data_IF_412591871833
#
_entry.id   IF_412591871833
#
_cell.length_a   1.000
_cell.length_b   1.000
_cell.length_c   1.000
_cell.angle_alpha   90.00
_cell.angle_beta   90.00
_cell.angle_gamma   90.00
#
_symmetry.space_group_name_H-M   'P 1'
#
loop_
_entity.id
_entity.type
_entity.pdbx_description
1 polymer ?
#
# COMPACT_ATOMS: atom_id res chain seq x y z
N UNK A 1 -23.09 -13.16 -25.44
CA UNK A 1 -21.88 -12.92 -24.77
C UNK A 1 -21.73 -11.51 -24.52
N UNK A 2 -21.58 -11.32 -23.40
CA UNK A 2 -21.19 -9.62 -23.20
C UNK A 2 -20.35 -9.45 -22.54
N UNK A 3 -19.60 -8.78 -23.71
CA UNK A 3 -18.25 -7.90 -23.28
C UNK A 3 -18.39 -7.95 -21.67
N UNK A 4 -17.75 -8.20 -20.35
CA UNK A 4 -17.22 -8.07 -19.52
C UNK A 4 -16.40 -5.83 -19.55
N UNK A 5 -16.62 -5.30 -18.45
CA UNK A 5 -16.52 -4.51 -19.18
C UNK A 5 -14.92 -4.11 -18.11
N UNK A 6 -13.80 -4.05 -19.51
CA UNK A 6 -12.15 -3.84 -18.93
C UNK A 6 -11.87 -2.17 -18.47
N UNK A 7 -12.43 -2.65 -17.02
CA UNK A 7 -12.25 -1.13 -16.42
C UNK A 7 -11.19 -0.39 -16.03
N UNK A 8 -10.14 -1.82 -16.01
CA UNK A 8 -8.92 -1.51 -15.37
C UNK A 8 -7.56 -1.77 -15.85
N UNK A 9 -7.71 -0.89 -17.56
CA UNK A 9 -6.39 -1.18 -18.04
C UNK A 9 -5.71 -0.08 -18.62
N UNK A 10 -6.50 1.28 -18.76
CA UNK A 10 -5.76 2.57 -19.87
C UNK A 10 -4.52 2.95 -18.43
N UNK A 11 -4.43 2.64 -17.38
CA UNK A 11 -3.48 3.35 -17.03
C UNK A 11 -2.39 2.84 -16.60
N UNK A 12 -2.50 1.49 -16.57
CA UNK A 12 -0.82 0.79 -16.42
C UNK A 12 -0.15 0.73 -17.27
N UNK A 13 1.23 2.14 -17.42
CA UNK A 13 1.94 2.07 -18.27
C UNK A 13 2.88 0.50 -18.14
N UNK A 14 2.82 -0.08 -18.99
CA UNK A 14 3.41 -1.45 -19.61
C UNK A 14 4.83 -1.16 -19.14
N UNK A 15 5.41 -1.99 -18.07
CA UNK A 15 6.72 -1.72 -17.87
C UNK A 15 7.28 -2.48 -19.06
N UNK A 16 8.48 -1.44 -19.82
CA UNK A 16 9.04 -2.02 -21.13
C UNK A 16 10.27 -3.31 -20.54
N UNK A 17 10.39 -4.55 -21.52
CA UNK A 17 11.49 -5.17 -21.35
C UNK A 17 12.89 -5.13 -20.95
N UNK A 18 12.78 -3.83 -22.03
CA UNK A 18 14.23 -2.92 -21.86
C UNK A 18 14.27 -2.11 -20.20
N UNK A 19 13.86 -1.56 -19.52
CA UNK A 19 14.03 -1.34 -18.55
C UNK A 19 13.88 -2.14 -17.27
N UNK A 20 13.52 -3.14 -17.63
CA UNK A 20 13.67 -4.91 -16.38
C UNK A 20 15.21 -4.80 -16.43
N UNK A 21 15.61 -5.36 -18.02
CA UNK A 21 16.84 -6.01 -18.42
C UNK A 21 18.03 -4.83 -17.26
N UNK A 22 17.94 -3.38 -18.17
CA UNK A 22 18.34 -1.72 -17.00
C UNK A 22 18.75 -2.19 -15.67
N UNK A 23 17.31 -2.85 -14.66
CA UNK A 23 17.60 -2.59 -13.42
C UNK A 23 18.39 -3.75 -13.06
N UNK A 24 17.79 -5.11 -13.53
CA UNK A 24 18.89 -6.47 -13.42
C UNK A 24 20.20 -5.69 -13.59
N UNK A 25 20.54 -5.80 -14.53
CA UNK A 25 21.81 -4.75 -15.35
C UNK A 25 23.00 -4.13 -14.34
N UNK A 26 22.05 -2.98 -13.85
CA UNK A 26 22.36 -2.22 -12.76
C UNK A 26 22.64 -2.44 -11.91
N UNK A 27 21.67 -3.36 -11.47
CA UNK A 27 21.86 -4.04 -9.87
C UNK A 27 23.18 -5.08 -9.92
N UNK A 28 23.19 -6.04 -10.84
CA UNK A 28 24.41 -6.76 -10.63
C UNK A 28 25.95 -5.84 -10.94
N UNK A 29 26.05 -4.80 -11.86
CA UNK A 29 27.03 -3.95 -12.16
C UNK A 29 27.44 -3.22 -10.60
N UNK A 30 26.04 -2.99 -9.40
CA UNK A 30 26.13 -2.32 -8.41
C UNK A 30 27.02 -3.10 -7.32
N UNK A 31 26.39 -3.94 -7.63
CA UNK A 31 26.80 -5.17 -6.03
C UNK A 31 28.43 -5.37 -6.21
N UNK A 32 28.56 -5.80 -8.30
CA UNK A 32 30.06 -6.08 -8.30
C UNK A 32 31.18 -5.32 -7.90
N UNK A 33 30.74 -3.78 -7.64
CA UNK A 33 31.80 -2.59 -7.11
C UNK A 33 31.35 -2.53 -5.62
N UNK A 34 29.98 -2.60 -5.37
CA UNK A 34 30.45 -3.01 -3.55
C UNK A 34 31.20 -4.12 -2.86
N UNK A 35 30.70 -5.07 -3.72
CA UNK A 35 31.62 -5.94 -3.00
C UNK A 35 33.07 -5.69 -3.78
N UNK A 36 33.62 -5.61 -4.36
CA UNK A 36 35.46 -4.86 -4.68
C UNK A 36 35.23 -4.18 -3.73
N UNK A 37 34.44 -3.24 -2.73
CA UNK A 37 34.81 -1.84 -2.21
C UNK A 37 34.91 -2.56 -0.90
N UNK A 38 33.84 -3.42 -0.42
CA UNK A 38 34.10 -4.09 0.77
C UNK A 38 35.10 -4.86 1.00
N UNK A 39 36.24 -5.12 0.17
CA UNK A 39 36.98 -6.46 0.27
C UNK A 39 38.26 -5.12 -0.06
N UNK A 40 38.26 -4.23 -0.59
CA UNK A 40 39.30 -3.14 -0.13
C UNK A 40 39.49 -2.68 1.00
N UNK A 41 38.11 -2.15 1.72
CA UNK A 41 38.23 -1.36 3.06
C UNK A 41 38.78 -2.43 3.93
N UNK A 42 38.40 -4.03 4.16
CA UNK A 42 38.94 -4.61 4.62
C UNK A 42 40.47 -4.97 5.01
N UNK A 43 40.99 -4.87 3.29
CA UNK A 43 42.65 -5.02 3.08
C UNK A 43 43.32 -3.39 3.94
N UNK A 44 43.09 -2.34 3.80
CA UNK A 44 42.87 -0.89 4.25
C UNK A 44 43.07 -1.09 5.40
N UNK A 45 41.63 -1.96 5.96
CA UNK A 45 41.48 -1.99 7.73
C UNK A 45 42.96 -3.00 7.89
N UNK A 46 43.65 -4.02 7.44
CA UNK A 46 44.18 -4.80 8.05
C UNK A 46 45.85 -4.08 8.17
N UNK A 47 45.75 -3.07 6.66
CA UNK A 47 47.04 -2.72 6.70
C UNK A 47 47.24 -1.48 7.98
N UNK A 48 46.27 -0.70 8.39
CA UNK A 48 45.80 0.41 9.41
C UNK A 48 46.60 -0.66 10.57
N UNK A 49 45.52 -1.58 10.88
CA UNK A 49 46.04 -2.50 12.86
C UNK A 49 47.20 -2.78 12.26
N UNK A 50 48.17 -3.23 11.13
CA UNK A 50 49.52 -3.43 11.17
C UNK A 50 50.66 -2.53 11.83
N UNK A 51 50.04 -1.49 11.23
CA UNK A 51 50.87 0.34 11.84
C UNK A 51 50.68 0.89 13.23
N UNK A 52 49.52 -0.12 13.80
CA UNK A 52 48.79 0.60 15.10
C UNK A 52 48.14 1.82 14.50
N UNK A 53 47.30 1.48 14.09
CA UNK A 53 46.52 3.00 13.31
C UNK A 53 44.94 2.62 13.27
N UNK A 54 44.70 1.36 14.43
CA UNK A 54 43.52 0.77 14.74
C UNK A 54 42.53 -0.04 13.31
N UNK A 55 41.88 -0.02 13.24
CA UNK A 55 40.79 -1.45 12.36
C UNK A 55 39.76 0.14 11.92
N UNK A 56 39.00 -0.30 10.53
CA UNK A 56 37.85 0.01 10.19
C UNK A 56 36.74 0.42 11.04
N UNK A 57 36.57 0.44 12.30
CA UNK A 57 35.40 0.51 13.18
C UNK A 57 36.49 1.85 14.16
N UNK A 58 37.20 1.20 14.32
CA UNK A 58 38.30 2.68 15.05
C UNK A 58 37.80 4.31 14.67
N UNK A 59 38.40 4.20 12.44
CA UNK A 59 38.90 5.76 12.54
C UNK A 59 37.48 5.66 10.91
N UNK A 60 36.53 4.54 10.58
CA UNK A 60 35.50 5.15 9.37
C UNK A 60 34.45 5.40 10.32
N UNK A 61 34.09 5.24 11.93
CA UNK A 61 32.99 5.44 12.14
C UNK A 61 33.10 6.89 13.28
N UNK A 62 32.09 8.05 13.46
CA UNK A 62 32.50 9.17 14.33
C UNK A 62 32.30 8.37 16.07
N UNK A 63 33.32 9.04 16.80
CA UNK A 63 33.20 8.92 18.15
C UNK A 63 31.63 9.33 18.57
N UNK A 64 31.22 8.01 19.45
CA UNK A 64 29.90 8.17 20.08
C UNK A 64 28.74 7.64 19.06
N UNK A 65 29.38 7.71 18.01
CA UNK A 65 28.06 6.93 16.75
C UNK A 65 28.66 5.77 16.30
N UNK A 66 28.87 4.65 16.49
CA UNK A 66 28.83 3.56 16.31
C UNK A 66 27.54 2.67 15.79
N UNK A 67 26.98 3.29 15.04
CA UNK A 67 25.50 2.66 14.24
C UNK A 67 26.22 1.05 13.53
N UNK A 68 25.41 -0.04 14.04
CA UNK A 68 25.47 -1.00 13.00
C UNK A 68 25.71 -0.77 11.53
N UNK A 69 26.94 -0.31 11.12
CA UNK A 69 27.18 -0.38 9.55
C UNK A 69 27.91 -0.99 8.59
N UNK A 70 26.89 -2.22 7.69
CA UNK A 70 27.34 -3.12 6.97
C UNK A 70 28.37 -3.31 6.45
N UNK A 71 28.58 -2.17 6.18
CA UNK A 71 30.41 -1.74 5.67
C UNK A 71 31.64 -2.20 6.37
N UNK A 72 31.54 -2.66 7.79
CA UNK A 72 32.47 -2.57 8.90
C UNK A 72 32.11 -4.31 8.88
N UNK A 73 31.05 -4.56 8.49
CA UNK A 73 30.89 -6.57 8.85
C UNK A 73 31.94 -6.98 8.00
N UNK A 74 31.92 -8.52 8.45
CA UNK A 74 32.56 -9.32 7.29
C UNK A 74 31.85 -9.38 6.07
N UNK A 75 33.13 -9.44 4.89
CA UNK A 75 32.33 -9.25 3.55
C UNK A 75 30.80 -9.92 3.18
N UNK A 76 31.10 -11.25 3.53
CA UNK A 76 30.18 -12.20 3.06
C UNK A 76 28.49 -11.89 3.88
N UNK A 77 28.68 -11.41 5.20
CA UNK A 77 27.58 -10.74 5.78
C UNK A 77 27.23 -9.63 5.31
N UNK A 78 27.97 -8.34 4.75
CA UNK A 78 27.69 -6.98 4.30
C UNK A 78 27.43 -6.85 3.23
N UNK A 79 28.07 -8.28 1.83
CA UNK A 79 27.02 -8.39 1.03
C UNK A 79 25.49 -9.11 1.17
N UNK A 80 25.82 -9.63 1.92
CA UNK A 80 24.44 -10.99 2.26
C UNK A 80 23.47 -9.59 2.29
N UNK A 81 23.63 -8.71 3.44
CA UNK A 81 22.58 -7.81 3.95
C UNK A 81 22.28 -6.42 3.10
N UNK A 82 23.37 -6.07 2.36
CA UNK A 82 23.13 -5.22 1.29
C UNK A 82 22.45 -5.30 0.02
N UNK A 83 22.70 -6.88 -0.28
CA UNK A 83 21.76 -7.41 -1.54
C UNK A 83 20.44 -7.51 -1.29
N UNK A 84 19.84 -8.32 0.04
CA UNK A 84 18.74 -8.03 0.43
C UNK A 84 18.50 -6.59 0.81
N UNK A 85 18.91 -5.74 0.80
CA UNK A 85 18.36 -4.37 1.04
C UNK A 85 17.80 -4.26 -0.03
N UNK A 86 19.33 -3.80 -1.07
CA UNK A 86 18.62 -3.29 -2.52
C UNK A 86 17.41 -4.41 -3.69
N UNK A 87 17.50 -5.29 -3.06
CA UNK A 87 16.51 -6.39 -4.02
C UNK A 87 15.02 -6.19 -3.07
N UNK A 88 15.18 -6.02 -2.36
CA UNK A 88 14.02 -5.30 -0.96
C UNK A 88 13.29 -4.01 -1.93
N UNK A 89 14.65 -2.78 -2.09
CA UNK A 89 13.92 -1.03 -2.39
C UNK A 89 13.48 -1.69 -4.15
N UNK A 90 14.55 -2.66 -4.92
CA UNK A 90 13.39 -2.63 -5.94
C UNK A 90 12.03 -3.14 -6.14
N UNK A 91 11.90 -4.69 -5.53
CA UNK A 91 10.60 -4.82 -5.76
C UNK A 91 9.89 -3.73 -5.38
N UNK A 92 10.01 -2.95 -4.23
CA UNK A 92 8.95 -2.09 -3.75
C UNK A 92 8.75 -1.01 -5.07
N UNK A 93 10.20 -0.40 -5.71
CA UNK A 93 9.71 0.85 -6.49
C UNK A 93 9.27 -0.12 -7.85
N UNK A 94 9.07 -1.52 -8.19
CA UNK A 94 8.79 -2.52 -9.20
C UNK A 94 7.19 -2.31 -9.23
N UNK A 95 6.87 -2.04 -7.63
CA UNK A 95 5.43 -2.14 -7.19
C UNK A 95 4.74 -1.29 -7.18
N UNK A 96 5.11 0.30 -6.78
CA UNK A 96 4.72 1.25 -7.08
C UNK A 96 4.70 1.76 -8.99
N UNK A 97 5.19 1.51 -8.88
CA UNK A 97 5.24 2.15 -10.68
C UNK A 97 4.52 1.30 -11.29
N UNK A 98 4.51 -0.38 -11.38
CA UNK A 98 3.16 -1.14 -11.68
C UNK A 98 2.08 -0.83 -11.61
N UNK A 99 1.48 0.46 -10.78
CA UNK A 99 0.26 0.26 -9.64
C UNK A 99 -0.46 -0.64 -8.97
N UNK A 100 0.10 -2.11 -9.18
CA UNK A 100 -0.54 -3.11 -8.21
C UNK A 100 -1.10 -2.62 -6.65
N UNK A 101 0.10 -1.83 -6.13
CA UNK A 101 -0.54 -0.85 -4.78
C UNK A 101 -1.61 -0.39 -4.81
N UNK A 102 -2.01 -0.08 -5.77
CA UNK A 102 -3.19 0.72 -5.96
C UNK A 102 -4.39 -0.03 -5.99
N UNK A 103 -4.12 -0.89 -6.55
CA UNK A 103 -5.17 -2.25 -6.17
C UNK A 103 -5.50 -2.65 -5.07
N UNK A 104 -4.83 -2.98 -4.58
CA UNK A 104 -4.57 -3.37 -2.86
C UNK A 104 -5.19 -2.74 -2.18
N UNK A 105 -6.49 -3.75 -1.33
CA UNK A 105 -6.46 -3.18 -0.20
C UNK A 105 -6.01 -2.67 0.92
N UNK A 106 -5.78 -2.50 1.97
CA UNK A 106 -5.07 -2.15 3.44
C UNK A 106 -4.76 -3.61 3.94
N UNK A 107 -5.43 -4.73 3.86
CA UNK A 107 -4.76 -5.92 4.86
C UNK A 107 -3.81 -6.53 3.42
N UNK A 108 -3.72 -6.34 2.34
CA UNK A 108 -2.87 -6.79 0.93
C UNK A 108 -1.93 -6.42 1.08
N UNK A 109 -2.07 -4.70 1.20
CA UNK A 109 -0.69 -3.72 1.08
C UNK A 109 0.10 -4.19 2.39
N UNK A 110 -0.61 -4.34 3.43
CA UNK A 110 0.33 -4.56 4.59
C UNK A 110 0.70 -6.13 4.72
N UNK A 111 0.12 -7.09 4.11
CA UNK A 111 0.63 -8.32 3.64
C UNK A 111 2.08 -8.42 3.09
N UNK A 112 2.05 -7.70 1.92
CA UNK A 112 3.01 -7.20 1.37
C UNK A 112 3.88 -6.35 1.81
N UNK A 113 3.77 -5.14 1.99
CA UNK A 113 5.24 -4.61 3.29
C UNK A 113 5.71 -5.33 4.02
N UNK A 114 5.10 -6.48 4.98
CA UNK A 114 5.71 -7.78 5.57
C UNK A 114 6.32 -9.00 5.32
N UNK A 115 5.80 -9.10 4.00
CA UNK A 115 6.66 -10.41 2.86
C UNK A 115 8.15 -9.54 2.56
N UNK A 116 8.13 -8.03 2.05
CA UNK A 116 9.04 -7.25 1.83
C UNK A 116 10.05 -7.05 2.77
N UNK A 117 9.85 -7.27 4.17
CA UNK A 117 10.23 -7.17 5.12
C UNK A 117 11.33 -8.60 5.48
N UNK A 118 10.35 -9.46 6.08
CA UNK A 118 10.49 -10.23 6.66
C UNK A 118 10.49 -12.03 5.63
N UNK A 119 10.17 -11.37 4.27
CA UNK A 119 9.92 -12.76 3.45
C UNK A 119 10.89 -13.31 2.84
N UNK A 120 10.59 -14.24 1.85
CA UNK A 120 11.89 -14.40 1.01
C UNK A 120 11.41 -14.27 -0.58
N UNK A 121 12.00 -12.58 -0.85
CA UNK A 121 12.00 -12.88 -2.11
C UNK A 121 12.12 -12.94 -3.20
N UNK A 122 11.11 -13.55 -4.37
CA UNK A 122 11.91 -13.84 -5.41
C UNK A 122 13.25 -13.13 -5.73
N UNK A 123 14.46 -13.53 -6.22
CA UNK A 123 15.43 -13.22 -6.53
C UNK A 123 15.32 -12.58 -7.87
N UNK A 124 16.12 -11.56 -8.11
CA UNK A 124 15.79 -10.38 -9.02
C UNK A 124 17.03 -10.90 -10.25
N UNK A 125 15.81 -11.04 -11.56
CA UNK A 125 16.18 -11.41 -12.29
C UNK A 125 15.11 -11.25 -13.24
N UNK A 126 15.50 -10.80 -14.89
CA UNK A 126 14.46 -10.36 -15.53
C UNK A 126 13.01 -11.53 -15.51
N UNK A 127 13.47 -13.23 -15.49
CA UNK A 127 12.20 -13.97 -15.04
C UNK A 127 11.31 -13.91 -14.62
N UNK A 128 12.11 -13.42 -13.14
CA UNK A 128 11.24 -13.47 -12.07
C UNK A 128 10.24 -12.40 -11.79
N UNK A 129 11.02 -11.33 -12.26
CA UNK A 129 10.08 -9.58 -12.57
C UNK A 129 9.32 -10.01 -13.34
N UNK A 130 9.15 -10.67 -14.48
CA UNK A 130 8.01 -10.97 -15.27
C UNK A 130 7.43 -12.00 -14.46
N UNK A 131 7.46 -13.25 -14.38
CA UNK A 131 6.34 -14.17 -13.59
C UNK A 131 5.77 -13.30 -12.77
N UNK A 132 6.36 -12.69 -11.51
CA UNK A 132 5.93 -12.27 -10.28
C UNK A 132 4.22 -11.10 -11.27
N UNK A 133 5.09 -10.20 -11.85
CA UNK A 133 3.99 -9.31 -12.54
C UNK A 133 3.00 -10.09 -13.73
N UNK A 134 3.46 -10.55 -14.54
CA UNK A 134 2.73 -11.76 -14.94
C UNK A 134 1.33 -12.16 -13.77
N UNK A 135 1.93 -12.77 -12.79
CA UNK A 135 0.61 -13.50 -11.73
C UNK A 135 0.31 -12.37 -11.11
N UNK A 136 0.76 -11.07 -10.84
CA UNK A 136 -0.41 -10.20 -10.44
C UNK A 136 -1.37 -9.43 -11.01
N UNK A 137 -0.89 -9.43 -12.51
CA UNK A 137 -1.33 -8.98 -13.23
C UNK A 137 -2.85 -9.73 -13.80
N UNK A 138 -2.71 -11.20 -13.84
CA UNK A 138 -3.74 -12.58 -14.13
C UNK A 138 -4.34 -12.04 -12.83
N UNK A 139 -3.85 -11.81 -11.16
CA UNK A 139 -5.13 -11.74 -10.24
C UNK A 139 -5.10 -10.30 -10.03
N UNK A 140 -5.09 -9.22 -10.95
CA UNK A 140 -5.52 -7.82 -10.49
C UNK A 140 -7.39 -7.78 -10.25
N UNK A 141 -7.75 -8.30 -11.24
CA UNK A 141 -9.37 -8.05 -10.74
C UNK A 141 -9.98 -9.01 -9.56
N UNK A 142 -9.00 -10.09 -8.88
CA UNK A 142 -9.77 -10.71 -8.02
C UNK A 142 -8.74 -9.21 -6.80
N UNK A 143 -7.97 -9.44 -6.53
CA UNK A 143 -7.64 -9.03 -6.14
C UNK A 143 -8.38 -7.29 -5.42
N UNK A 144 -8.68 -7.08 -6.53
CA UNK A 144 -9.21 -5.40 -6.50
C UNK A 144 -11.08 -6.02 -5.50
N UNK A 145 -11.28 -7.11 -6.40
CA UNK A 145 -12.86 -7.47 -5.83
C UNK A 145 -12.90 -7.74 -4.53
N UNK A 146 -11.52 -8.70 -3.97
CA UNK A 146 -11.81 -9.08 -2.18
C UNK A 146 -11.16 -8.00 -1.63
N UNK A 147 -10.52 -6.84 -1.74
CA UNK A 147 -10.88 -5.33 -1.55
C UNK A 147 -12.17 -4.59 -1.12
N UNK A 148 -13.00 -4.99 -2.55
CA UNK A 148 -14.18 -4.77 -2.25
C UNK A 148 -15.37 -5.48 -1.24
N UNK A 149 -14.78 -6.99 -1.60
CA UNK A 149 -15.72 -7.82 -0.10
C UNK A 149 -15.28 -7.46 1.63
N UNK A 150 -13.85 -6.90 1.73
CA UNK A 150 -13.15 -6.81 2.80
C UNK A 150 -14.06 -5.41 3.45
N UNK A 151 -13.92 -4.74 2.54
CA UNK A 151 -14.68 -3.57 3.02
C UNK A 151 -16.29 -3.49 3.08
N UNK A 152 -16.59 -4.63 2.42
CA UNK A 152 -17.88 -4.42 3.16
C UNK A 152 -18.47 -5.79 4.41
N UNK A 153 -17.03 -6.85 4.35
CA UNK A 153 -17.21 -7.51 6.01
C UNK A 153 -16.89 -6.71 7.02
N UNK A 154 -16.21 -5.70 7.27
CA UNK A 154 -16.06 -4.31 7.72
C UNK A 154 -16.86 -3.99 8.51
N UNK A 155 -18.28 -4.11 7.56
CA UNK A 155 -19.34 -2.47 8.25
C UNK A 155 -19.61 -3.65 9.35
N UNK A 156 -20.69 -2.80 10.11
CA UNK A 156 -21.00 -3.21 11.38
C UNK A 156 -22.27 -3.29 11.04
N UNK A 157 -23.26 -4.96 11.78
CA UNK A 157 -24.67 -4.87 10.97
C UNK A 157 -25.33 -4.41 12.34
N UNK A 158 -24.90 -4.08 13.04
CA UNK A 158 -26.36 -3.21 14.33
C UNK A 158 -26.24 -2.67 13.50
N UNK A 159 -26.36 -1.90 12.64
CA UNK A 159 -26.68 -0.50 12.00
C UNK A 159 -28.14 -0.73 11.15
N UNK A 160 -28.98 0.05 11.04
CA UNK A 160 -30.25 -0.44 9.86
C UNK A 160 -29.75 -0.07 8.72
N UNK A 161 -29.16 0.51 8.28
CA UNK A 161 -28.54 0.97 7.50
C UNK A 161 -27.48 -0.10 6.40
N UNK A 162 -26.40 -0.32 7.44
CA UNK A 162 -25.79 -1.32 7.06
C UNK A 162 -25.78 -2.75 6.73
N UNK A 163 -26.71 -2.99 5.21
CA UNK A 163 -27.57 -4.53 4.83
C UNK A 163 -26.43 -4.91 5.18
N UNK A 164 -26.40 -6.44 5.58
CA UNK A 164 -25.45 -8.07 5.64
C UNK A 164 -25.44 -8.22 3.85
N UNK A 165 -26.28 -7.91 3.41
CA UNK A 165 -26.26 -9.03 1.61
C UNK A 165 -25.83 -7.51 0.45
N UNK A 166 -26.04 -6.28 1.08
CA UNK A 166 -25.47 -5.01 -0.41
C UNK A 166 -25.03 -3.71 0.80
N UNK A 167 -24.63 -3.32 -0.16
CA UNK A 167 -24.51 -1.87 0.01
C UNK A 167 -25.87 -1.00 -0.32
N UNK A 168 -26.38 -0.27 0.91
CA UNK A 168 -27.26 1.20 0.80
C UNK A 168 -26.66 1.78 0.06
N UNK A 169 -27.33 3.10 -0.29
CA UNK A 169 -27.42 4.25 -0.47
C UNK A 169 -26.43 4.91 1.10
N UNK A 170 -26.58 4.56 2.24
CA UNK A 170 -26.16 4.93 3.12
C UNK A 170 -25.47 3.51 3.87
N UNK A 171 -24.10 4.35 4.55
CA UNK A 171 -23.73 3.30 5.73
C UNK A 171 -23.04 4.30 6.38
N UNK A 172 -22.85 3.63 7.41
CA UNK A 172 -22.32 3.54 9.22
C UNK A 172 -21.04 3.26 9.45
N UNK A 173 -20.52 3.90 9.59
CA UNK A 173 -18.76 3.42 10.23
C UNK A 173 -18.93 3.67 11.88
N UNK A 174 -18.84 2.85 12.58
CA UNK A 174 -18.47 3.21 14.41
C UNK A 174 -17.42 3.87 14.28
N UNK A 175 -16.65 3.89 15.52
CA UNK A 175 -15.37 4.51 15.80
C UNK A 175 -14.82 5.48 15.01
N UNK A 176 -15.65 5.53 13.58
CA UNK A 176 -14.81 7.12 12.79
C UNK A 176 -13.85 7.99 13.08
N UNK A 177 -14.76 8.97 14.26
CA UNK A 177 -14.60 9.83 15.17
C UNK A 177 -14.26 9.78 16.46
N UNK A 178 -13.57 10.63 17.08
CA UNK A 178 -13.83 10.92 18.32
C UNK A 178 -13.91 12.31 18.69
N UNK A 179 -14.48 12.35 19.84
CA UNK A 179 -15.07 13.99 20.40
C UNK A 179 -14.66 13.94 22.11
N UNK A 180 -13.82 14.93 22.39
CA UNK A 180 -13.40 15.54 23.02
C UNK A 180 -13.80 16.87 23.55
N UNK A 181 -13.08 17.91 24.48
CA UNK A 181 -13.41 19.20 24.65
C UNK A 181 -12.63 19.62 23.65
N UNK A 182 -11.89 19.28 23.28
CA UNK A 182 -11.17 19.98 22.22
C UNK A 182 -12.08 20.41 20.70
N UNK A 183 -13.21 19.52 20.33
CA UNK A 183 -13.95 19.16 19.54
C UNK A 183 -13.75 17.97 18.77
N UNK A 184 -14.18 17.38 17.44
CA UNK A 184 -14.10 16.53 17.30
C UNK A 184 -12.62 16.02 16.06
N UNK A 185 -12.18 14.89 16.58
CA UNK A 185 -10.86 14.30 15.50
C UNK A 185 -11.45 13.16 15.02
N UNK A 186 -10.36 12.96 13.83
CA UNK A 186 -10.58 11.37 13.03
C UNK A 186 -9.83 10.38 13.28
N UNK A 187 -10.38 9.10 14.11
CA UNK A 187 -9.62 8.14 14.64
C UNK A 187 -8.35 7.72 13.76
N UNK A 188 -7.50 7.00 14.06
CA UNK A 188 -6.35 6.63 13.50
C UNK A 188 -6.94 4.92 13.59
N UNK A 189 -5.96 3.99 12.24
CA UNK A 189 -5.94 2.75 12.45
C UNK A 189 -6.70 2.46 11.30
N UNK A 190 -7.91 0.84 11.40
CA UNK A 190 -8.18 0.22 10.46
C UNK A 190 -9.86 1.03 9.99
N UNK A 191 -10.09 1.42 10.80
CA UNK A 191 -11.49 2.07 10.55
C UNK A 191 -11.23 3.29 9.59
N UNK A 192 -9.93 3.92 9.37
CA UNK A 192 -9.90 5.31 8.87
C UNK A 192 -9.38 4.59 7.21
N UNK A 193 -8.58 3.11 7.41
CA UNK A 193 -8.21 2.63 6.10
C UNK A 193 -9.46 2.11 5.37
N UNK A 194 -10.67 1.72 6.13
CA UNK A 194 -11.54 0.84 5.32
C UNK A 194 -12.44 2.45 4.83
N UNK A 195 -11.95 3.64 5.24
CA UNK A 195 -12.59 4.77 4.43
C UNK A 195 -11.91 5.41 3.12
N UNK A 196 -10.26 5.22 3.67
CA UNK A 196 -9.29 5.40 2.36
C UNK A 196 -9.89 4.14 1.40
N UNK A 197 -9.87 2.80 1.75
CA UNK A 197 -10.25 1.98 0.68
C UNK A 197 -11.57 1.98 0.00
N UNK A 198 -12.24 2.41 0.72
CA UNK A 198 -13.87 2.68 -0.31
C UNK A 198 -13.69 3.86 -0.84
N UNK A 199 -13.12 4.94 -1.15
CA UNK A 199 -12.76 5.90 -2.37
C UNK A 199 -12.07 5.25 -2.90
N UNK A 200 -10.81 4.57 -2.77
CA UNK A 200 -9.88 3.80 -3.82
C UNK A 200 -10.90 2.94 -4.68
N UNK A 201 -11.85 2.58 -3.96
CA UNK A 201 -12.74 1.59 -4.82
C UNK A 201 -13.31 2.21 -5.86
N UNK A 202 -14.52 3.59 -5.44
CA UNK A 202 -14.97 4.68 -6.08
C UNK A 202 -14.47 5.08 -7.18
N UNK A 203 -13.13 5.46 -7.05
CA UNK A 203 -11.96 6.02 -8.55
C UNK A 203 -11.91 4.82 -8.80
N UNK A 204 -11.82 3.35 -8.76
CA UNK A 204 -10.99 2.46 -9.73
C UNK A 204 -12.38 2.08 -10.55
N UNK A 205 -13.72 2.09 -9.83
CA UNK A 205 -14.59 1.60 -10.63
C UNK A 205 -15.56 3.02 -12.12
N UNK A 206 -15.12 4.20 -11.13
CA UNK A 206 -15.03 5.81 -11.90
C UNK A 206 -14.40 5.51 -13.18
N UNK A 207 -12.99 4.98 -13.62
CA UNK A 207 -12.07 4.77 -13.71
C UNK A 207 -11.16 5.72 -14.01
N UNK A 208 -10.69 6.65 -13.01
CA UNK A 208 -10.46 7.70 -12.39
C UNK A 208 -8.63 6.95 -11.90
N UNK A 209 -7.91 8.04 -11.89
CA UNK A 209 -6.57 7.67 -11.11
C UNK A 209 -7.04 8.15 -10.02
N UNK A 210 -6.70 6.70 -9.18
CA UNK A 210 -6.39 7.31 -7.47
C UNK A 210 -5.53 8.20 -6.65
N UNK A 211 -6.45 9.37 -5.73
CA UNK A 211 -5.67 10.21 -5.25
C UNK A 211 -4.33 9.75 -4.33
N UNK A 212 -3.25 10.32 -4.59
CA UNK A 212 -2.13 10.62 -3.95
C UNK A 212 -2.48 10.12 -2.19
N UNK A 213 -1.97 9.01 -1.71
CA UNK A 213 -2.17 9.21 -0.36
C UNK A 213 -2.50 9.83 0.75
N UNK A 214 -1.67 11.71 0.22
CA UNK A 214 -1.27 12.40 0.66
C UNK A 214 -3.09 13.45 0.40
N UNK A 215 -3.62 13.08 -0.28
CA UNK A 215 -4.66 13.71 -0.80
C UNK A 215 -6.20 12.65 -0.72
N UNK A 216 -5.47 11.73 0.34
CA UNK A 216 -7.23 10.69 0.57
C UNK A 216 -7.74 11.44 1.07
N UNK A 217 -9.23 10.55 0.80
CA UNK A 217 -10.63 11.34 1.72
C UNK A 217 -10.16 11.19 3.35
N UNK A 218 -9.45 10.54 3.68
CA UNK A 218 -9.01 10.72 5.42
C UNK A 218 -8.03 11.88 5.79
N UNK A 219 -7.34 12.44 5.24
CA UNK A 219 -6.44 13.96 4.56
C UNK A 219 -7.43 14.50 4.63
N UNK A 220 -8.41 14.72 3.72
CA UNK A 220 -9.30 15.93 3.71
C UNK A 220 -10.67 16.28 4.76
N UNK A 221 -10.92 14.89 5.22
CA UNK A 221 -11.91 14.89 6.26
C UNK A 221 -10.76 15.43 7.64
N UNK A 222 -9.99 14.77 7.95
CA UNK A 222 -8.92 15.58 8.75
C UNK A 222 -8.70 16.63 9.19
N UNK A 223 -8.42 17.16 7.86
CA UNK A 223 -8.28 18.30 7.47
C UNK A 223 -9.78 19.56 7.56
N UNK A 224 -11.10 18.50 7.15
CA UNK A 224 -11.65 19.40 7.18
C UNK A 224 -12.63 19.59 8.91
N UNK A 225 -12.09 18.67 9.70
CA UNK A 225 -12.52 18.32 10.81
C UNK A 225 -12.18 19.22 11.50
N UNK A 226 -10.59 19.99 11.37
CA UNK A 226 -9.38 21.12 12.40
C UNK A 226 -9.67 22.06 12.07
N UNK A 227 -10.05 22.26 10.19
CA UNK A 227 -10.34 23.73 9.89
C UNK A 227 -11.72 24.13 10.37
N UNK A 228 -12.93 23.20 10.47
CA UNK A 228 -14.67 23.58 10.49
C UNK A 228 -15.22 22.88 12.21
N UNK A 229 -14.34 23.62 13.31
CA UNK A 229 -14.17 22.60 14.52
C UNK A 229 -16.06 22.96 15.05
N UNK A 230 -16.88 23.94 14.05
CA UNK A 230 -18.26 23.97 14.40
C UNK A 230 -19.27 23.04 13.67
N UNK A 231 -18.68 22.33 12.58
CA UNK A 231 -19.38 22.07 11.19
C UNK A 231 -19.29 20.35 11.98
N UNK A 232 -19.99 19.79 11.30
CA UNK A 232 -20.50 18.11 11.41
C UNK A 232 -20.25 17.34 10.57
N UNK A 233 -20.45 18.36 9.07
CA UNK A 233 -20.93 17.83 7.65
C UNK A 233 -19.87 17.91 6.85
N UNK A 234 -19.00 17.09 5.96
CA UNK A 234 -18.55 17.07 4.68
C UNK A 234 -19.14 16.32 3.98
N UNK A 235 -18.98 17.30 2.84
CA UNK A 235 -18.81 16.61 1.84
C UNK A 235 -18.09 16.76 0.11
N UNK A 236 -17.73 15.87 -0.70
CA UNK A 236 -16.88 15.38 -2.02
C UNK A 236 -17.75 15.11 -2.76
N UNK A 237 -17.05 14.24 -3.82
CA UNK A 237 -17.26 13.87 -4.98
C UNK A 237 -18.18 12.72 -4.95
N UNK A 238 -17.63 11.71 -4.07
CA UNK A 238 -18.21 10.45 -3.59
C UNK A 238 -19.14 10.05 -2.54
N UNK A 239 -19.27 11.28 -1.13
CA UNK A 239 -19.53 11.16 -0.01
C UNK A 239 -19.95 12.38 0.44
N UNK A 240 -21.00 12.47 1.01
CA UNK A 240 -21.92 12.85 1.94
C UNK A 240 -21.45 12.44 3.26
N UNK A 241 -20.56 12.92 3.77
CA UNK A 241 -20.17 12.34 5.40
C UNK A 241 -20.63 13.14 6.16
N UNK A 242 -21.83 12.74 8.06
CA UNK A 242 -21.89 13.29 8.62
C UNK A 242 -21.63 12.87 10.16
N UNK A 243 -20.40 12.91 10.81
CA UNK A 243 -20.10 13.05 11.83
C UNK A 243 -20.74 13.26 13.27
N UNK A 244 -20.90 12.33 14.48
CA UNK A 244 -21.72 12.09 15.73
C UNK A 244 -20.83 11.86 16.65
N UNK A 245 -21.42 12.65 17.42
CA UNK A 245 -20.50 12.85 19.32
C UNK A 245 -20.24 11.09 19.72
N UNK A 246 -21.41 10.32 19.33
CA UNK A 246 -20.93 8.83 20.02
C UNK A 246 -19.68 8.42 18.87
N UNK A 247 -18.88 9.04 17.67
CA UNK A 247 -17.87 8.11 17.02
C UNK A 247 -18.42 7.72 16.10
N UNK A 248 -19.22 7.98 15.41
CA UNK A 248 -20.08 7.30 14.15
C UNK A 248 -20.15 8.01 12.95
N UNK A 249 -19.18 7.81 12.26
CA UNK A 249 -19.43 8.55 10.79
C UNK A 249 -20.95 8.14 9.79
N UNK A 250 -21.76 8.31 9.69
CA UNK A 250 -22.39 8.39 8.57
C UNK A 250 -22.19 8.74 7.02
N UNK A 251 -22.23 7.68 5.93
CA UNK A 251 -21.86 8.18 4.75
C UNK A 251 -23.04 8.07 3.83
N UNK A 252 -23.11 8.89 3.13
CA UNK A 252 -23.87 8.49 2.19
C UNK A 252 -23.25 8.83 1.04
N UNK A 253 -23.57 7.68 -0.40
CA UNK A 253 -23.21 7.88 -1.85
C UNK A 253 -23.55 8.56 -2.12
N UNK A 254 -22.95 9.45 -3.54
CA UNK A 254 -23.26 10.53 -4.07
C UNK A 254 -23.21 9.64 -5.81
N UNK A 255 -22.90 8.50 -5.78
CA UNK A 255 -22.71 8.27 -7.06
C UNK A 255 -23.16 6.46 -6.76
N UNK A 256 -24.73 6.45 -7.49
CA UNK A 256 -25.50 5.07 -6.95
C UNK A 256 -25.06 4.17 -7.98
N UNK A 257 -24.57 4.13 -9.51
CA UNK A 257 -23.85 3.40 -10.52
C UNK A 257 -23.01 2.75 -9.79
N UNK A 258 -22.17 3.65 -9.26
CA UNK A 258 -20.83 2.96 -8.49
C UNK A 258 -20.73 1.83 -7.39
N UNK A 259 -21.99 2.02 -6.87
CA UNK A 259 -22.40 1.51 -5.65
C UNK A 259 -23.43 0.12 -5.98
N UNK A 260 -24.16 0.24 -7.68
CA UNK A 260 -24.69 -0.41 -7.96
C UNK A 260 -23.35 -1.73 -8.45
N UNK A 261 -22.30 -1.20 -9.13
CA UNK A 261 -21.41 -2.19 -9.67
C UNK A 261 -20.50 -2.73 -8.05
N UNK A 262 -20.06 -2.40 -7.39
CA UNK A 262 -19.77 -2.78 -5.51
C UNK A 262 -20.91 -4.06 -5.37
N UNK A 263 -22.08 -3.63 -5.56
CA UNK A 263 -23.00 -4.87 -5.30
C UNK A 263 -23.04 -6.27 -5.94
N UNK A 264 -22.94 -5.67 -7.61
CA UNK A 264 -22.67 -7.01 -8.51
C UNK A 264 -21.03 -7.89 -8.18
N UNK A 265 -20.12 -6.71 -7.97
CA UNK A 265 -19.35 -8.05 -6.82
C UNK A 265 -19.42 -8.62 -6.02
N UNK A 266 -20.19 -7.80 -5.02
CA UNK A 266 -21.23 -8.94 -3.57
C UNK A 266 -21.91 -10.27 -4.12
N UNK A 267 -22.14 -10.06 -5.36
CA UNK A 267 -23.13 -11.01 -6.32
C UNK A 267 -22.76 -12.36 -6.16
N UNK A 268 -21.43 -11.99 -7.50
CA UNK A 268 -20.58 -13.13 -7.90
C UNK A 268 -19.77 -13.48 -7.25
N UNK A 269 -19.32 -12.95 -5.76
CA UNK A 269 -18.92 -14.07 -4.50
C UNK A 269 -19.66 -14.77 -3.99
N UNK A 270 -21.24 -13.99 -3.75
CA UNK A 270 -22.26 -14.73 -2.84
C UNK A 270 -23.15 -14.55 -3.42
N UNK A 271 -23.43 -15.98 -4.35
CA UNK A 271 -24.66 -16.50 -5.06
C UNK A 271 -25.97 -16.67 -4.40
N UNK A 272 -26.83 -15.88 -4.22
CA UNK A 272 -27.60 -16.05 -3.34
C UNK A 272 -28.34 -15.01 -2.26
N UNK A 273 -27.22 -13.92 -1.77
CA UNK A 273 -27.16 -13.37 -0.55
C UNK A 273 -28.16 -12.08 -1.00
N UNK A 274 -28.55 -12.01 -2.90
CA UNK A 274 -29.37 -10.35 -3.04
C UNK A 274 -30.52 -11.74 -3.51
N UNK A 275 -31.20 -11.84 -2.74
CA UNK A 275 -32.77 -11.88 -3.03
C UNK A 275 -33.57 -10.80 -4.15
N UNK A 276 -34.02 -11.26 -5.12
CA UNK A 276 -34.64 -10.56 -6.13
C UNK A 276 -35.09 -9.35 -5.73
N UNK A 277 -34.54 -8.42 -6.99
CA UNK A 277 -34.61 -7.04 -6.61
C UNK A 277 -36.19 -6.65 -6.81
#
# INVERSE_FOLDING_TARGET
MQTEPEVLTEHTDLMCSTSIERIVAGRDAALQQIEQLIHQLQAISQLTATIGGGNVEDWALKQGHRYDCWLTESPDKAIQAITRTLDRNIWRDLMLKSGMLSLMDAEARSQWHKNLDEGELPPISEENILTTFEQLHQSKQEVFERGVINVFKGLSWDYKTNHPCYFGKKIIISNLVEHHRWGFGLNWGWRRDQLADLERILYLLDGKPIPDNRADITIRLMDHIRDNPHQQAYEDEFFSIRYFQKGTGHLTFKRPDLIDQMNDIIAKHYPGMLASR
#
